data_IF_954872586070
#
_entry.id   IF_954872586070
#
_cell.length_a   1.000
_cell.length_b   1.000
_cell.length_c   1.000
_cell.angle_alpha   90.00
_cell.angle_beta   90.00
_cell.angle_gamma   90.00
#
_symmetry.space_group_name_H-M   'P 1'
#
loop_
_entity.id
_entity.type
_entity.pdbx_description
1 polymer ?
#
# COMPACT_ATOMS: atom_id res chain seq x y z
N UNK A 1 -0.16 -10.75 -15.10
CA UNK A 1 1.25 -11.49 -14.58
C UNK A 1 1.60 -11.07 -13.19
N UNK A 2 1.48 -10.12 -12.83
CA UNK A 2 1.68 -10.03 -11.31
C UNK A 2 0.82 -10.60 -10.29
N UNK A 3 -0.06 -11.03 -10.38
CA UNK A 3 -0.96 -11.66 -9.74
C UNK A 3 -0.09 -13.01 -9.36
N UNK A 4 0.07 -13.85 -10.44
CA UNK A 4 0.46 -15.11 -10.08
C UNK A 4 1.51 -15.37 -9.79
N UNK A 5 2.88 -14.20 -9.35
CA UNK A 5 4.10 -14.35 -8.53
C UNK A 5 3.66 -13.93 -6.82
N UNK A 6 2.82 -13.48 -6.54
CA UNK A 6 2.17 -13.67 -4.82
C UNK A 6 1.21 -14.41 -4.52
N UNK A 7 0.89 -15.06 -5.25
CA UNK A 7 -0.10 -16.53 -5.27
C UNK A 7 0.53 -17.17 -4.60
N UNK A 8 1.93 -17.35 -5.07
CA UNK A 8 2.67 -18.80 -4.65
C UNK A 8 3.78 -18.44 -3.21
N UNK A 9 3.54 -16.88 -3.16
CA UNK A 9 4.47 -16.91 -1.70
C UNK A 9 3.26 -16.79 -0.34
N UNK A 10 3.74 -17.98 0.27
CA UNK A 10 3.43 -18.31 1.24
C UNK A 10 2.18 -19.06 1.06
N UNK A 11 1.59 -19.49 0.56
CA UNK A 11 0.32 -20.22 0.31
C UNK A 11 -0.92 -18.99 0.96
N UNK A 12 -0.79 -17.64 -0.04
CA UNK A 12 -1.56 -16.59 0.11
C UNK A 12 -2.92 -16.82 0.48
N UNK A 13 -3.64 -17.64 -0.98
CA UNK A 13 -4.91 -17.85 -0.90
C UNK A 13 -5.75 -18.86 0.26
N UNK A 14 -4.59 -19.74 0.78
CA UNK A 14 -5.08 -20.45 1.58
C UNK A 14 -5.35 -19.83 3.13
N UNK A 15 -3.86 -18.73 3.17
CA UNK A 15 -3.97 -18.62 4.42
C UNK A 15 -4.66 -16.97 4.76
N UNK A 16 -4.92 -15.85 3.71
CA UNK A 16 -5.37 -14.67 3.71
C UNK A 16 -6.14 -14.26 4.78
N UNK A 17 -7.23 -15.26 5.32
CA UNK A 17 -7.76 -14.95 6.66
C UNK A 17 -7.07 -14.55 7.49
N UNK A 18 -5.62 -15.16 7.81
CA UNK A 18 -4.66 -14.94 8.80
C UNK A 18 -4.19 -13.91 8.77
N UNK A 19 -3.81 -13.13 7.59
CA UNK A 19 -2.73 -12.50 7.34
C UNK A 19 -3.61 -10.89 7.59
N UNK A 20 -3.09 -9.97 8.14
CA UNK A 20 -3.15 -8.56 9.01
C UNK A 20 -2.74 -7.39 7.76
N UNK A 21 -3.52 -6.90 7.14
CA UNK A 21 -2.77 -6.01 6.50
C UNK A 21 -2.36 -4.40 6.85
N UNK A 22 -1.39 -4.06 6.88
CA UNK A 22 -0.89 -3.15 7.58
C UNK A 22 -0.88 -1.85 6.39
N UNK A 23 -1.46 -1.07 6.39
CA UNK A 23 -1.82 -0.32 5.79
C UNK A 23 -0.71 1.08 5.74
N UNK A 24 0.54 1.04 4.46
CA UNK A 24 1.73 1.87 4.44
C UNK A 24 0.98 2.95 4.08
N UNK A 25 0.56 4.65 4.18
CA UNK A 25 0.06 5.85 3.76
C UNK A 25 0.66 6.64 4.34
N UNK A 26 1.77 7.65 3.65
CA UNK A 26 2.06 8.70 3.93
C UNK A 26 1.17 9.66 3.69
N UNK A 27 0.91 10.62 4.84
CA UNK A 27 1.69 11.15 5.47
C UNK A 27 1.65 10.42 6.99
N UNK A 28 1.08 9.85 7.54
CA UNK A 28 0.85 9.24 8.70
C UNK A 28 1.68 7.76 9.04
N UNK A 29 2.74 8.17 8.88
CA UNK A 29 3.95 7.24 9.01
C UNK A 29 3.85 6.62 10.60
N UNK A 30 3.53 8.02 11.53
CA UNK A 30 3.45 7.32 13.07
C UNK A 30 2.55 6.43 13.41
N UNK A 31 1.69 6.45 13.03
CA UNK A 31 0.17 5.17 13.03
C UNK A 31 0.81 4.59 12.44
N UNK A 32 1.78 4.53 10.90
CA UNK A 32 1.94 2.68 10.36
C UNK A 32 2.87 1.58 11.87
N UNK A 33 3.83 2.90 11.57
CA UNK A 33 5.10 2.45 12.46
C UNK A 33 4.09 1.96 14.20
N UNK A 34 3.36 2.26 14.33
CA UNK A 34 2.84 2.32 15.71
C UNK A 34 1.61 0.61 16.07
N UNK A 35 1.60 0.87 14.40
CA UNK A 35 0.62 -0.99 14.29
C UNK A 35 1.14 -1.38 14.54
N UNK A 36 2.50 -1.73 13.70
CA UNK A 36 3.17 -3.15 13.33
C UNK A 36 4.09 -3.13 14.50
N UNK A 37 4.45 -2.05 15.43
CA UNK A 37 5.19 -2.67 16.85
C UNK A 37 4.27 -2.86 17.76
N UNK A 38 2.73 -2.69 17.23
CA UNK A 38 1.93 -3.26 18.44
C UNK A 38 1.36 -4.96 17.96
N UNK A 39 0.95 -4.63 16.62
CA UNK A 39 1.08 -6.34 16.06
C UNK A 39 2.22 -7.12 16.24
N UNK A 40 3.44 -6.78 16.17
CA UNK A 40 4.28 -7.68 16.18
C UNK A 40 4.41 -7.43 18.24
N UNK A 41 4.11 -6.60 18.80
CA UNK A 41 4.25 -7.10 20.50
C UNK A 41 2.79 -8.22 20.25
N UNK A 42 1.83 -8.03 20.47
CA UNK A 42 0.69 -9.37 19.92
C UNK A 42 1.25 -10.71 19.51
N UNK A 43 2.26 -10.32 18.92
CA UNK A 43 2.74 -11.76 18.28
C UNK A 43 3.92 -12.45 18.96
N UNK A 44 3.94 -11.85 20.40
CA UNK A 44 5.62 -12.06 21.15
C UNK A 44 6.61 -11.92 20.95
N UNK A 45 6.63 -10.90 19.94
CA UNK A 45 7.98 -10.75 19.94
C UNK A 45 8.50 -10.04 20.76
N UNK A 46 9.73 -10.47 21.26
CA UNK A 46 10.81 -10.10 22.08
C UNK A 46 10.94 -8.64 21.96
N UNK A 47 11.03 -8.50 23.53
CA UNK A 47 11.01 -6.08 23.71
C UNK A 47 12.18 -5.82 23.06
N UNK A 48 13.28 -6.54 23.36
CA UNK A 48 14.65 -6.10 22.60
C UNK A 48 14.60 -5.70 21.09
N UNK A 49 13.79 -6.65 20.59
CA UNK A 49 13.91 -6.79 19.08
C UNK A 49 12.89 -5.87 18.44
N UNK A 50 11.74 -5.57 19.55
CA UNK A 50 10.71 -4.42 19.28
C UNK A 50 11.54 -3.48 19.16
N UNK A 51 12.70 -3.26 20.58
CA UNK A 51 13.35 -1.71 20.24
C UNK A 51 13.79 -1.24 19.04
N UNK A 52 14.94 -2.46 18.77
CA UNK A 52 15.66 -2.69 17.89
C UNK A 52 14.79 -2.09 16.60
N UNK A 53 13.61 -2.92 16.37
CA UNK A 53 12.89 -2.39 15.33
C UNK A 53 12.53 -0.79 15.22
N UNK A 54 12.19 -0.28 16.46
CA UNK A 54 11.49 1.18 16.76
C UNK A 54 12.48 1.86 16.59
N UNK A 55 13.78 1.74 16.57
CA UNK A 55 14.73 2.85 16.45
C UNK A 55 15.28 2.87 14.92
N UNK A 56 15.15 1.76 14.37
CA UNK A 56 15.80 1.69 13.26
C UNK A 56 14.76 2.17 12.12
N UNK A 57 13.17 1.78 12.36
CA UNK A 57 11.91 2.61 11.73
C UNK A 57 11.61 3.99 11.54
N UNK A 58 12.32 4.51 13.11
CA UNK A 58 12.46 5.80 13.25
C UNK A 58 13.35 6.26 12.49
N UNK A 59 14.60 6.02 11.95
CA UNK A 59 16.06 6.97 11.94
C UNK A 59 16.18 6.28 10.25
N UNK A 60 15.48 5.38 9.64
CA UNK A 60 15.74 5.78 8.35
C UNK A 60 14.76 5.73 7.32
N UNK A 61 15.63 6.84 6.58
CA UNK A 61 14.76 7.05 5.22
C UNK A 61 16.19 6.20 4.31
N UNK A 62 15.44 5.50 3.77
CA UNK A 62 16.36 5.05 2.57
C UNK A 62 16.92 5.50 1.44
N UNK A 63 18.21 5.83 1.22
CA UNK A 63 18.85 6.57 0.34
C UNK A 63 18.09 5.69 -1.19
N UNK A 64 17.24 4.87 -1.57
CA UNK A 64 16.54 4.67 -2.67
C UNK A 64 14.86 5.04 -2.79
N UNK A 65 14.23 6.13 -1.92
CA UNK A 65 13.58 6.81 -2.23
C UNK A 65 13.31 7.47 -3.65
N UNK A 66 11.87 6.75 -4.74
CA UNK A 66 11.49 7.02 -5.42
C UNK A 66 10.71 8.27 -5.47
N UNK A 67 10.17 8.51 -4.37
CA UNK A 67 8.54 9.28 -4.26
C UNK A 67 9.21 10.45 -4.63
N UNK A 68 10.20 10.91 -4.31
CA UNK A 68 10.62 12.70 -4.44
C UNK A 68 11.35 12.63 -5.59
N UNK A 69 11.83 11.68 -6.58
CA UNK A 69 12.04 12.15 -8.09
C UNK A 69 11.52 12.89 -8.78
N UNK A 70 12.02 13.96 -9.62
CA UNK A 70 11.88 14.58 -10.80
C UNK A 70 10.77 13.60 -10.91
N UNK A 71 11.53 12.62 -11.90
CA UNK A 71 10.52 11.43 -12.97
C UNK A 71 9.14 11.03 -12.47
N UNK A 72 9.42 10.73 -11.20
CA UNK A 72 7.99 10.17 -10.30
C UNK A 72 6.79 11.31 -10.49
N UNK A 73 7.29 12.41 -10.40
CA UNK A 73 6.40 13.86 -10.66
C UNK A 73 6.13 13.87 -11.66
N UNK A 74 6.70 13.82 -12.63
CA UNK A 74 6.12 13.75 -14.19
C UNK A 74 5.57 12.88 -14.30
N UNK A 75 5.70 11.51 -13.96
CA UNK A 75 4.82 10.31 -15.17
C UNK A 75 3.43 10.39 -13.86
N UNK A 76 3.73 11.02 -12.44
CA UNK A 76 2.41 10.72 -11.92
C UNK A 76 1.42 12.12 -12.59
N UNK A 77 2.23 13.26 -13.24
CA UNK A 77 1.44 13.94 -13.67
C UNK A 77 0.82 13.66 -15.20
N UNK A 78 1.45 12.97 -15.93
CA UNK A 78 0.91 12.49 -17.32
C UNK A 78 0.21 11.31 -16.85
N UNK A 79 0.06 10.71 -15.95
CA UNK A 79 -1.19 9.63 -15.77
C UNK A 79 -2.24 10.55 -15.37
N UNK A 80 -2.19 11.09 -14.06
CA UNK A 80 -3.45 11.78 -13.96
C UNK A 80 -4.20 13.19 -14.86
N UNK A 81 -3.11 13.88 -15.51
CA UNK A 81 -3.66 14.41 -17.04
C UNK A 81 -4.19 13.52 -18.01
N UNK A 82 -4.20 12.30 -18.06
CA UNK A 82 -4.46 11.42 -19.10
C UNK A 82 -5.53 10.48 -18.26
N UNK A 83 -7.25 10.68 -19.01
CA UNK A 83 -8.60 10.35 -18.12
C UNK A 83 -8.26 8.76 -18.57
N UNK A 84 -8.45 8.37 -20.08
CA UNK A 84 -8.41 7.27 -20.62
C UNK A 84 -7.17 6.36 -19.98
N UNK A 85 -5.67 6.50 -19.56
CA UNK A 85 -4.93 6.33 -19.48
C UNK A 85 -5.33 5.53 -17.54
N UNK A 86 -5.81 6.93 -16.91
CA UNK A 86 -6.09 6.39 -15.42
C UNK A 86 -6.86 5.71 -15.28
N UNK A 87 -7.99 5.28 -16.19
CA UNK A 87 -8.87 4.29 -15.92
C UNK A 87 -8.30 3.10 -16.58
N UNK A 88 -7.29 2.70 -17.42
CA UNK A 88 -6.93 1.62 -17.21
C UNK A 88 -6.14 1.21 -16.57
N UNK A 89 -5.25 1.84 -15.79
CA UNK A 89 -4.54 1.32 -14.24
C UNK A 89 -5.93 1.59 -13.23
N UNK A 90 -6.45 2.19 -13.19
CA UNK A 90 -7.39 1.51 -11.91
C UNK A 90 -8.39 0.78 -12.46
N UNK A 91 -9.03 0.39 -13.47
CA UNK A 91 -9.48 -1.51 -13.97
C UNK A 91 -8.17 -2.56 -13.38
N UNK A 92 -7.01 -2.12 -13.97
CA UNK A 92 -5.71 -2.89 -13.49
C UNK A 92 -5.64 -3.53 -12.17
N UNK A 93 -5.73 -2.34 -11.50
CA UNK A 93 -5.76 -2.37 -9.67
C UNK A 93 -7.59 -2.66 -9.18
N UNK A 94 -8.71 -2.70 -9.80
CA UNK A 94 -9.53 -2.81 -9.15
C UNK A 94 -9.72 -3.79 -8.01
N UNK A 95 -9.28 -4.95 -8.11
CA UNK A 95 -9.59 -6.49 -7.13
C UNK A 95 -8.27 -5.86 -5.96
N UNK A 96 -6.69 -5.42 -6.02
CA UNK A 96 -6.01 -4.88 -5.22
C UNK A 96 -7.14 -3.84 -4.29
N UNK A 97 -7.59 -2.59 -5.02
CA UNK A 97 -8.22 -1.97 -3.75
C UNK A 97 -9.69 -2.53 -3.23
N UNK A 98 -10.04 -3.75 -3.77
CA UNK A 98 -11.24 -4.62 -2.89
C UNK A 98 -9.96 -5.15 -1.89
N UNK A 99 -9.48 -6.29 -2.26
CA UNK A 99 -9.11 -7.23 -1.37
C UNK A 99 -7.84 -6.31 -0.56
N UNK A 100 -7.43 -5.26 -0.85
CA UNK A 100 -7.05 -4.43 0.42
C UNK A 100 -7.30 -3.55 0.93
N UNK A 101 -8.61 -3.35 0.67
CA UNK A 101 -9.89 -2.77 0.99
C UNK A 101 -9.55 -1.08 1.22
N UNK A 102 -8.44 -0.81 0.18
CA UNK A 102 -8.37 1.27 -0.37
C UNK A 102 -9.81 1.17 -1.28
N UNK A 103 -9.77 2.59 -0.51
CA UNK A 103 -10.99 3.18 -1.13
C UNK A 103 -10.37 3.74 -2.78
N UNK A 104 -11.74 3.11 -3.82
CA UNK A 104 -11.36 3.70 -5.00
C UNK A 104 -11.02 5.50 -5.24
N UNK A 105 -10.32 5.84 -5.95
CA UNK A 105 -10.11 7.13 -6.22
C UNK A 105 -11.50 7.39 -7.15
N UNK A 106 -11.97 8.74 -6.73
CA UNK A 106 -13.21 9.61 -7.16
C UNK A 106 -12.84 9.09 -9.17
N UNK A 107 -11.07 9.98 -9.46
CA UNK A 107 -11.11 10.05 -10.87
C UNK A 107 -10.94 8.19 -11.37
N UNK A 108 -11.50 7.43 -10.86
CA UNK A 108 -10.94 5.97 -11.42
C UNK A 108 -12.38 5.76 -11.74
N UNK A 109 -13.69 6.64 -11.01
CA UNK A 109 -14.86 6.14 -10.99
C UNK A 109 -15.52 7.45 -12.13
N UNK A 110 -16.58 6.75 -13.00
CA UNK A 110 -17.34 7.52 -14.18
C UNK A 110 -18.36 8.41 -13.17
N UNK A 111 -17.94 9.58 -13.44
CA UNK A 111 -18.81 10.69 -12.88
C UNK A 111 -20.49 10.62 -13.42
N UNK A 112 -20.84 9.87 -14.44
CA UNK A 112 -22.03 9.49 -14.61
C UNK A 112 -22.72 8.24 -14.33
N UNK A 113 -22.42 7.78 -13.12
CA UNK A 113 -22.85 7.05 -11.78
C UNK A 113 -23.84 7.76 -10.71
N UNK A 114 -22.91 8.68 -10.39
CA UNK A 114 -23.61 9.63 -9.33
C UNK A 114 -25.04 10.41 -9.82
N UNK A 115 -25.44 10.04 -11.10
CA UNK A 115 -26.74 11.43 -11.41
C UNK A 115 -27.60 10.27 -11.40
N UNK A 116 -28.45 9.33 -11.06
CA UNK A 116 -29.47 8.21 -10.76
C UNK A 116 -29.79 8.36 -9.53
#
# INVERSE_FOLDING_TARGET
MLWQKTIKQCEYYKYKDKYKYLKYSEPNMKVFYKNILAYLKSAHVPKEHLKYLKKFLQSTKTDHVTSSKNATNEYKSYLYNNTALLKQVCSMFYYDFIEFGFEIPKDCIDKKIEAK
#
